data_IF_340721716958
#
_entry.id   IF_340721716958
#
_cell.length_a   1.000
_cell.length_b   1.000
_cell.length_c   1.000
_cell.angle_alpha   90.00
_cell.angle_beta   90.00
_cell.angle_gamma   90.00
#
_symmetry.space_group_name_H-M   'P 1'
#
loop_
_entity.id
_entity.type
_entity.pdbx_description
1 polymer ?
#
# COMPACT_ATOMS: atom_id res chain seq x y z
N UNK A 1 -15.06 -0.89 12.09
CA UNK A 1 -16.45 -0.52 11.54
C UNK A 1 -16.89 1.25 12.10
N UNK A 2 -16.52 2.23 12.24
CA UNK A 2 -17.18 3.27 13.09
C UNK A 2 -18.71 3.34 12.23
N UNK A 3 -19.44 3.06 12.74
CA UNK A 3 -21.00 3.05 12.31
C UNK A 3 -21.32 3.67 13.03
N UNK A 4 -22.26 4.85 12.82
CA UNK A 4 -22.85 5.54 13.86
C UNK A 4 -24.34 5.37 13.71
N UNK A 5 -25.13 5.24 14.15
CA UNK A 5 -26.81 4.85 14.04
C UNK A 5 -27.71 5.70 14.34
N UNK A 6 -27.99 6.81 13.93
CA UNK A 6 -29.38 7.45 14.12
C UNK A 6 -30.61 6.99 14.39
N UNK A 7 -31.49 7.62 15.48
CA UNK A 7 -33.12 7.29 14.37
C UNK A 7 -33.52 8.29 13.85
N UNK A 8 -34.07 7.39 12.66
CA UNK A 8 -34.77 7.84 11.09
C UNK A 8 -36.71 7.86 11.72
N UNK A 9 -37.20 9.09 11.38
CA UNK A 9 -38.45 9.24 11.48
C UNK A 9 -38.72 9.10 10.32
N UNK A 10 -39.50 8.97 9.12
CA UNK A 10 -40.58 9.27 8.10
C UNK A 10 -41.44 10.34 8.09
N UNK A 11 -41.18 11.29 7.26
CA UNK A 11 -41.92 12.60 7.33
C UNK A 11 -41.21 13.83 8.29
N UNK A 12 -40.21 13.31 9.43
CA UNK A 12 -39.62 14.18 10.23
C UNK A 12 -38.35 14.41 9.92
N UNK A 13 -37.52 13.53 9.92
CA UNK A 13 -36.23 13.22 9.50
C UNK A 13 -35.67 13.29 8.21
N UNK A 14 -34.83 13.97 8.11
CA UNK A 14 -34.47 14.07 6.63
C UNK A 14 -33.60 13.75 6.19
N UNK A 15 -33.38 12.44 4.97
CA UNK A 15 -32.62 11.61 4.44
C UNK A 15 -31.15 12.14 4.28
N UNK A 16 -30.09 10.96 5.35
CA UNK A 16 -28.70 11.73 5.46
C UNK A 16 -27.61 11.40 3.90
N UNK A 17 -28.42 11.01 3.00
CA UNK A 17 -27.91 11.45 1.11
C UNK A 17 -29.30 11.26 0.41
N UNK A 18 -29.17 12.16 -0.36
CA UNK A 18 -29.90 12.70 -0.99
C UNK A 18 -30.25 11.61 -2.67
N UNK A 19 -30.44 11.27 -3.09
CA UNK A 19 -31.12 10.08 -4.60
C UNK A 19 -29.92 10.50 -5.42
N UNK A 20 -29.50 12.48 -5.29
CA UNK A 20 -28.66 12.64 -6.43
C UNK A 20 -27.17 12.56 -6.08
N UNK A 21 -26.77 12.59 -4.78
CA UNK A 21 -25.71 12.00 -4.26
C UNK A 21 -25.38 10.86 -4.20
N UNK A 22 -26.75 9.56 -4.03
CA UNK A 22 -26.26 8.35 -4.05
C UNK A 22 -25.81 8.17 -5.88
N UNK A 23 -26.53 8.69 -6.67
CA UNK A 23 -25.84 8.52 -7.57
C UNK A 23 -24.98 9.13 -8.36
N UNK A 24 -24.19 10.47 -7.71
CA UNK A 24 -22.83 11.10 -7.52
C UNK A 24 -21.73 10.22 -7.78
N UNK A 25 -22.18 9.04 -6.08
CA UNK A 25 -21.03 7.87 -5.73
C UNK A 25 -21.36 6.85 -6.98
N UNK A 26 -22.15 6.61 -7.34
CA UNK A 26 -22.50 5.31 -8.22
C UNK A 26 -22.03 5.73 -9.84
N UNK A 27 -21.50 6.88 -9.88
CA UNK A 27 -21.10 7.62 -11.14
C UNK A 27 -19.53 6.89 -11.30
N UNK A 28 -19.54 6.65 -12.56
CA UNK A 28 -18.33 5.97 -12.84
C UNK A 28 -16.92 7.16 -13.85
N UNK A 29 -16.57 7.49 -13.07
CA UNK A 29 -15.83 8.98 -13.46
C UNK A 29 -14.82 8.91 -13.21
N UNK A 30 -13.74 7.82 -12.96
CA UNK A 30 -12.45 7.63 -12.64
C UNK A 30 -11.99 6.52 -13.88
N UNK A 31 -11.07 7.25 -14.56
CA UNK A 31 -10.38 6.35 -15.77
C UNK A 31 -9.03 5.53 -15.03
N UNK A 32 -8.97 3.86 -15.34
CA UNK A 32 -7.57 3.46 -15.21
C UNK A 32 -7.46 2.73 -16.56
N UNK A 33 -5.98 2.36 -17.30
CA UNK A 33 -6.13 1.70 -18.21
C UNK A 33 -7.15 1.51 -19.10
N UNK A 34 -7.87 2.85 -19.59
CA UNK A 34 -8.73 2.42 -20.65
C UNK A 34 -10.49 2.18 -19.87
N UNK A 35 -10.25 1.80 -18.96
CA UNK A 35 -11.76 1.12 -18.10
C UNK A 35 -12.31 2.28 -17.34
N UNK A 36 -13.45 2.75 -17.11
CA UNK A 36 -14.42 3.50 -16.03
C UNK A 36 -14.53 2.86 -14.74
N UNK A 37 -14.16 3.15 -13.72
CA UNK A 37 -14.38 2.71 -12.44
C UNK A 37 -15.17 4.01 -11.56
N UNK A 38 -15.66 4.04 -10.76
CA UNK A 38 -16.41 4.71 -9.20
C UNK A 38 -15.21 5.06 -8.48
N UNK A 39 -15.05 6.19 -7.73
CA UNK A 39 -14.36 6.13 -6.77
C UNK A 39 -14.22 5.86 -5.73
N UNK A 40 -15.15 4.52 -5.47
CA UNK A 40 -14.87 3.94 -4.46
C UNK A 40 -14.10 2.24 -5.00
N UNK A 41 -14.15 2.01 -5.77
CA UNK A 41 -13.51 1.18 -6.43
C UNK A 41 -11.92 1.16 -6.30
N UNK A 42 -11.57 2.44 -7.05
CA UNK A 42 -10.48 3.28 -7.65
C UNK A 42 -9.60 3.38 -5.97
N UNK A 43 -10.59 3.66 -5.11
CA UNK A 43 -9.87 3.49 -3.36
C UNK A 43 -9.32 2.42 -3.08
N UNK A 44 -10.52 1.04 -3.23
CA UNK A 44 -9.91 0.03 -3.05
C UNK A 44 -9.40 -0.58 -3.44
N UNK A 45 -9.03 -0.43 -4.83
CA UNK A 45 -7.24 -0.88 -5.81
C UNK A 45 -6.51 -0.07 -5.01
N UNK A 46 -6.51 0.99 -4.61
CA UNK A 46 -5.59 1.70 -4.13
C UNK A 46 -4.85 1.50 -2.73
N UNK A 47 -6.10 1.11 -1.97
CA UNK A 47 -5.71 0.42 -0.78
C UNK A 47 -5.42 -1.09 -0.66
N UNK A 48 -5.46 -2.18 -1.79
CA UNK A 48 -5.08 -3.37 -2.15
C UNK A 48 -3.94 -3.04 -2.55
N UNK A 49 -3.24 -2.01 -3.22
CA UNK A 49 -2.07 -1.93 -3.92
C UNK A 49 -1.37 -1.58 -2.29
N UNK A 50 -1.54 -0.89 -1.92
CA UNK A 50 -1.00 -0.31 -0.13
C UNK A 50 -0.78 -1.54 0.74
N UNK A 51 -1.49 -2.22 0.75
CA UNK A 51 -1.37 -3.51 1.61
C UNK A 51 -0.14 -4.65 0.75
N UNK A 52 -0.32 -4.87 -0.24
CA UNK A 52 0.78 -6.01 -1.26
C UNK A 52 1.85 -4.92 -0.99
N UNK A 53 2.34 -3.75 -1.00
CA UNK A 53 3.35 -2.95 -1.01
C UNK A 53 3.88 -3.01 0.71
N UNK A 54 3.31 -3.38 1.97
CA UNK A 54 3.48 -3.30 3.16
C UNK A 54 3.70 -4.38 3.09
N UNK A 55 3.29 -5.70 2.84
CA UNK A 55 3.41 -7.12 2.77
C UNK A 55 4.71 -7.11 2.25
N UNK A 56 4.87 -7.43 0.86
CA UNK A 56 6.35 -7.03 0.44
C UNK A 56 7.71 -6.41 1.42
N UNK A 57 7.74 -5.48 1.70
CA UNK A 57 8.23 -4.60 2.68
C UNK A 57 8.30 -5.83 4.13
N UNK A 58 7.25 -6.59 5.01
CA UNK A 58 7.69 -7.30 5.50
C UNK A 58 8.53 -8.35 5.25
N UNK A 59 7.95 -9.50 4.54
CA UNK A 59 8.44 -9.85 3.87
C UNK A 59 10.09 -10.33 3.79
N UNK A 60 10.69 -8.86 2.92
CA UNK A 60 11.61 -8.23 2.84
C UNK A 60 12.48 -8.26 4.45
N UNK A 61 11.55 -7.46 4.88
CA UNK A 61 12.65 -7.45 6.63
C UNK A 61 12.62 -8.37 7.26
N UNK A 62 12.08 -9.79 7.22
CA UNK A 62 12.10 -10.75 7.85
C UNK A 62 13.34 -11.96 7.16
N UNK A 63 13.52 -12.12 5.78
CA UNK A 63 14.52 -12.28 4.96
C UNK A 63 16.04 -11.43 5.40
N UNK A 64 15.52 -10.19 5.07
CA UNK A 64 16.77 -9.50 5.73
C UNK A 64 17.38 -10.13 7.04
N UNK A 65 16.62 -9.91 8.31
CA UNK A 65 16.79 -10.43 9.29
C UNK A 65 17.74 -11.98 9.75
N UNK A 66 16.93 -12.80 8.56
CA UNK A 66 17.36 -14.46 8.23
C UNK A 66 18.47 -14.24 7.91
N UNK A 67 18.98 -13.45 6.77
CA UNK A 67 20.25 -13.29 6.36
C UNK A 67 21.70 -12.92 7.51
N UNK A 68 20.86 -12.30 8.40
CA UNK A 68 21.70 -11.41 9.21
C UNK A 68 22.14 -12.50 10.26
N UNK A 69 21.16 -13.22 10.86
CA UNK A 69 21.58 -14.09 11.76
C UNK A 69 22.05 -15.74 11.28
N UNK A 70 21.52 -16.19 10.16
CA UNK A 70 22.41 -17.41 9.35
C UNK A 70 23.84 -17.25 9.63
N UNK A 71 24.04 -18.73 9.96
CA UNK A 71 25.12 -19.06 10.15
C UNK A 71 26.02 -19.71 8.84
N UNK A 72 25.23 -20.49 8.23
CA UNK A 72 25.32 -21.79 7.08
C UNK A 72 25.11 -20.44 5.56
N UNK A 73 26.34 -20.77 4.57
CA UNK A 73 26.26 -19.91 3.68
C UNK A 73 25.19 -20.11 2.89
N UNK A 74 25.12 -21.23 2.36
CA UNK A 74 23.88 -21.65 1.51
C UNK A 74 22.64 -21.50 2.10
N UNK A 75 22.58 -21.06 3.31
CA UNK A 75 20.68 -20.82 3.56
C UNK A 75 21.04 -19.07 3.05
N UNK A 76 22.37 -18.73 3.67
CA UNK A 76 22.29 -16.86 3.25
C UNK A 76 22.23 -16.65 1.63
N UNK A 77 22.33 -17.54 0.91
CA UNK A 77 22.81 -17.23 -0.46
C UNK A 77 21.12 -18.28 -0.99
N UNK A 78 20.39 -18.83 -0.46
CA UNK A 78 18.72 -18.69 -1.08
C UNK A 78 18.08 -18.00 -0.62
N UNK A 79 18.05 -17.19 0.75
CA UNK A 79 17.56 -16.02 1.15
C UNK A 79 17.64 -14.55 0.59
N UNK A 80 18.80 -14.75 -0.23
CA UNK A 80 19.68 -13.54 -1.07
C UNK A 80 18.77 -13.79 -1.80
N UNK A 81 18.51 -14.82 -2.80
CA UNK A 81 17.93 -15.17 -4.05
C UNK A 81 16.13 -14.68 -3.69
N UNK A 82 16.01 -14.78 -2.85
CA UNK A 82 14.33 -14.99 -2.70
C UNK A 82 14.21 -13.49 -2.60
N UNK A 83 15.11 -12.74 -1.52
CA UNK A 83 15.49 -11.20 -1.28
C UNK A 83 15.24 -10.95 -2.53
N UNK A 84 16.09 -10.86 -3.38
CA UNK A 84 16.03 -10.27 -4.83
C UNK A 84 14.62 -10.49 -5.81
N UNK A 85 13.90 -11.56 -5.37
CA UNK A 85 12.70 -11.76 -6.08
C UNK A 85 11.98 -10.72 -5.81
N UNK A 86 11.69 -10.80 -4.30
CA UNK A 86 10.66 -10.21 -3.75
C UNK A 86 10.81 -8.16 -3.45
N UNK A 87 11.93 -8.32 -4.27
CA UNK A 87 12.62 -6.65 -4.12
C UNK A 87 12.13 -6.46 -5.47
N UNK A 88 12.32 -7.32 -6.48
CA UNK A 88 11.23 -6.85 -7.84
C UNK A 88 10.17 -6.69 -7.80
N UNK A 89 9.47 -7.55 -7.01
CA UNK A 89 7.82 -7.38 -7.02
C UNK A 89 7.53 -6.08 -6.39
N UNK A 90 8.29 -5.92 -5.51
CA UNK A 90 7.83 -4.51 -4.68
C UNK A 90 7.68 -3.43 -5.22
N UNK A 91 9.02 -3.39 -6.30
CA UNK A 91 9.19 -2.72 -7.00
C UNK A 91 8.19 -2.43 -8.18
N UNK A 92 7.44 -3.33 -8.71
CA UNK A 92 6.46 -3.46 -9.94
C UNK A 92 5.35 -2.93 -8.89
N UNK A 93 4.77 -4.01 -7.85
CA UNK A 93 4.27 -2.72 -6.87
C UNK A 93 3.83 -1.61 -6.63
N UNK A 94 4.81 -0.92 -6.34
CA UNK A 94 4.86 0.62 -6.04
C UNK A 94 4.97 1.23 -7.17
N UNK A 95 5.53 0.99 -8.40
CA UNK A 95 5.04 1.33 -9.97
C UNK A 95 3.68 1.28 -10.20
N UNK A 96 3.22 0.49 -9.76
CA UNK A 96 1.57 0.25 -10.17
C UNK A 96 1.07 1.01 -9.02
N UNK A 97 1.06 1.44 -8.27
CA UNK A 97 0.37 2.28 -7.57
C UNK A 97 0.77 3.67 -7.86
N UNK A 98 1.90 3.96 -7.96
CA UNK A 98 1.66 5.41 -8.80
C UNK A 98 1.09 5.34 -9.80
N UNK A 99 1.32 4.40 -11.20
CA UNK A 99 0.52 4.59 -12.08
C UNK A 99 -0.76 4.60 -11.55
N UNK A 100 -1.67 3.95 -11.12
CA UNK A 100 -3.00 4.13 -10.46
C UNK A 100 -3.31 5.46 -10.15
N UNK A 101 -2.31 6.08 -9.04
CA UNK A 101 -2.69 7.35 -8.22
C UNK A 101 -2.25 8.28 -10.09
N UNK A 102 -1.59 8.57 -10.40
CA UNK A 102 -1.58 9.39 -11.91
C UNK A 102 -2.42 9.58 -12.71
N UNK A 103 -3.08 8.23 -13.10
CA UNK A 103 -4.28 8.22 -13.97
C UNK A 103 -5.43 8.52 -13.33
N UNK A 104 -5.79 8.33 -11.99
CA UNK A 104 -7.01 9.16 -11.87
C UNK A 104 -7.31 10.00 -10.75
N UNK A 105 -5.57 10.59 -10.94
CA UNK A 105 -5.35 11.74 -10.37
C UNK A 105 -5.54 11.81 -8.31
N UNK A 106 -5.54 10.61 -8.06
CA UNK A 106 -5.76 9.87 -6.92
C UNK A 106 -4.51 10.87 -5.78
N UNK A 107 -4.23 11.49 -4.94
CA UNK A 107 -2.86 11.32 -4.19
C UNK A 107 -2.72 10.54 -3.82
N UNK A 108 -1.19 9.82 -4.26
CA UNK A 108 -0.12 9.20 -3.63
C UNK A 108 0.48 9.41 -2.12
N UNK A 109 0.31 8.23 -1.17
CA UNK A 109 0.88 8.91 0.35
C UNK A 109 1.80 7.49 0.36
N UNK A 110 2.92 8.34 0.59
CA UNK A 110 3.90 7.24 0.76
C UNK A 110 4.18 6.87 2.67
N UNK A 111 3.46 7.47 3.45
CA UNK A 111 3.56 7.01 4.65
C UNK A 111 2.89 6.10 4.52
N UNK A 112 1.37 5.85 3.84
CA UNK A 112 0.45 4.41 3.78
C UNK A 112 1.33 2.96 3.39
N UNK A 113 2.42 3.65 2.72
CA UNK A 113 3.42 2.30 2.23
C UNK A 113 4.48 1.75 2.79
N UNK A 114 4.34 2.18 4.00
CA UNK A 114 5.48 1.95 5.23
C UNK A 114 5.44 1.02 6.33
N UNK A 115 6.31 0.68 6.67
CA UNK A 115 5.59 -0.72 7.34
C UNK A 115 7.44 -0.42 8.98
N UNK A 116 7.61 -0.79 9.76
CA UNK A 116 8.47 -0.69 10.70
C UNK A 116 8.77 0.81 11.29
N UNK A 117 7.46 1.51 12.01
CA UNK A 117 7.39 2.58 12.44
C UNK A 117 8.29 3.04 13.74
N UNK A 118 9.49 4.05 13.85
CA UNK A 118 10.38 4.67 14.57
C UNK A 118 9.50 4.85 15.65
N UNK A 119 10.06 5.01 17.11
CA UNK A 119 8.64 5.44 17.88
C UNK A 119 9.82 6.30 18.36
N UNK A 120 9.36 7.34 19.26
CA UNK A 120 10.28 8.19 20.35
C UNK A 120 10.06 7.15 22.03
N UNK A 121 10.17 8.00 22.87
CA UNK A 121 9.94 7.52 24.36
C UNK A 121 8.79 7.74 24.66
N UNK A 122 7.78 8.30 24.28
CA UNK A 122 6.02 8.76 24.52
C UNK A 122 5.74 7.94 24.15
N UNK A 123 6.20 6.88 22.73
CA UNK A 123 5.79 5.98 21.98
C UNK A 123 5.15 6.88 20.51
N UNK A 124 5.10 7.57 20.02
CA UNK A 124 4.84 9.08 19.02
C UNK A 124 5.68 8.11 18.12
N UNK A 125 5.20 8.30 16.95
CA UNK A 125 5.67 7.75 15.53
C UNK A 125 6.57 8.92 15.00
N UNK A 126 7.93 9.00 15.34
CA UNK A 126 8.45 9.61 14.91
C UNK A 126 9.54 9.54 13.45
N UNK A 127 9.03 8.51 12.49
CA UNK A 127 9.62 8.60 11.58
C UNK A 127 9.53 6.56 11.09
N UNK A 128 9.89 6.39 10.06
CA UNK A 128 9.71 4.64 9.29
C UNK A 128 11.62 4.48 9.29
N UNK A 129 11.61 3.42 9.32
CA UNK A 129 13.00 2.46 8.87
C UNK A 129 12.90 1.99 7.18
N UNK A 130 13.81 2.75 6.86
CA UNK A 130 13.87 2.58 5.63
C UNK A 130 15.02 1.51 5.14
N UNK A 131 15.66 1.32 6.06
CA UNK A 131 16.78 -0.11 5.87
C UNK A 131 16.74 -1.38 4.42
N UNK A 132 15.47 -1.50 4.81
CA UNK A 132 15.20 -2.49 3.99
C UNK A 132 14.70 -2.32 2.30
N UNK A 133 14.04 -1.32 2.74
CA UNK A 133 13.65 -0.43 1.21
C UNK A 133 14.64 -0.18 0.13
N UNK A 134 15.97 0.77 1.23
CA UNK A 134 17.20 0.60 0.17
C UNK A 134 17.57 -0.56 0.19
N UNK A 135 18.09 -1.31 0.70
CA UNK A 135 18.35 -3.02 0.17
C UNK A 135 18.09 -3.43 -1.17
N UNK A 136 16.60 -2.86 -0.96
CA UNK A 136 15.56 -3.71 -2.27
C UNK A 136 15.80 -2.88 -3.31
N UNK A 137 16.32 -1.47 -3.33
CA UNK A 137 16.80 -0.25 -4.40
C UNK A 137 18.16 -1.34 -4.84
N UNK A 138 18.98 -1.45 -4.28
CA UNK A 138 19.98 -1.86 -4.26
C UNK A 138 20.18 -2.86 -5.24
N UNK A 139 19.69 -4.36 -4.78
CA UNK A 139 19.24 -5.48 -5.41
C UNK A 139 18.69 -5.25 -6.67
N UNK A 140 17.91 -4.52 -6.97
CA UNK A 140 17.28 -4.17 -8.26
C UNK A 140 17.87 -3.62 -9.28
N UNK A 141 19.36 -2.46 -8.47
CA UNK A 141 19.99 -2.21 -9.60
C UNK A 141 21.53 -2.94 -9.78
N UNK A 142 21.30 -4.11 -9.40
CA UNK A 142 22.04 -5.18 -9.61
C UNK A 142 21.53 -6.42 -10.62
N UNK A 143 20.51 -6.05 -10.30
CA UNK A 143 19.56 -6.98 -11.35
C UNK A 143 19.67 -6.77 -12.56
N UNK A 144 19.89 -5.66 -12.97
CA UNK A 144 20.15 -4.60 -14.58
C UNK A 144 21.45 -4.61 -15.06
N UNK A 145 22.34 -5.36 -14.98
CA UNK A 145 23.57 -5.15 -15.34
C UNK A 145 23.80 -6.87 -15.50
#
# INVERSE_FOLDING_TARGET
>A
CRHNFHAYFPGISSPAYTKSMLKEYDSKNMEYNGVKYTEYEVSQMQRAHERKIREYKRVLAGLNSGMESSRNEETKNALKKEFNTQSIKLKEQEAELKNLCYQTGRRYESARTQVHATRDKNGNIVGFSRSVSQKAVWANRKSKK
#
